data_IF_176592494720
#
_entry.id   IF_176592494720
#
_cell.length_a   1.000
_cell.length_b   1.000
_cell.length_c   1.000
_cell.angle_alpha   90.00
_cell.angle_beta   90.00
_cell.angle_gamma   90.00
#
_symmetry.space_group_name_H-M   'P 1'
#
loop_
_entity.id
_entity.type
_entity.pdbx_description
1 polymer ?
#
# COMPACT_ATOMS: atom_id res chain seq x y z
N UNK A 1 12.19 -23.77 -3.40
CA UNK A 1 11.37 -24.18 -2.07
C UNK A 1 11.18 -23.01 -1.42
N UNK A 2 9.86 -22.70 -0.91
CA UNK A 2 9.96 -20.98 0.11
C UNK A 2 10.72 -21.23 1.67
N UNK A 3 11.34 -20.72 1.97
CA UNK A 3 11.71 -20.85 3.30
C UNK A 3 10.28 -20.72 4.21
N UNK A 4 10.90 -21.44 5.37
CA UNK A 4 10.09 -21.25 6.77
C UNK A 4 9.57 -19.96 7.24
N UNK A 5 10.36 -19.02 7.03
CA UNK A 5 10.29 -18.01 7.53
C UNK A 5 9.49 -16.99 6.30
N UNK A 6 9.48 -17.10 5.14
CA UNK A 6 8.67 -16.21 4.55
C UNK A 6 7.31 -16.82 4.95
N UNK A 7 7.11 -18.22 5.12
CA UNK A 7 5.87 -18.74 5.10
C UNK A 7 4.74 -18.30 6.73
N UNK A 8 6.27 -18.01 7.37
CA UNK A 8 6.09 -18.01 8.81
C UNK A 8 5.21 -16.41 8.51
N UNK A 9 5.77 -15.50 8.19
CA UNK A 9 5.59 -14.05 7.49
C UNK A 9 4.59 -13.85 7.33
N UNK A 10 4.36 -14.45 6.21
CA UNK A 10 2.79 -14.48 5.41
C UNK A 10 1.42 -15.13 5.76
N UNK A 11 1.65 -16.13 6.98
CA UNK A 11 0.83 -16.80 7.94
C UNK A 11 0.14 -15.43 9.10
N UNK A 12 1.41 -14.66 9.50
CA UNK A 12 1.14 -13.60 10.46
C UNK A 12 0.47 -12.78 9.66
N UNK A 13 0.74 -12.00 8.54
CA UNK A 13 -0.66 -10.85 7.63
C UNK A 13 -1.74 -11.33 7.34
N UNK A 14 -1.58 -12.78 7.06
CA UNK A 14 -2.91 -13.47 6.73
C UNK A 14 -3.72 -13.14 8.04
N UNK A 15 -3.36 -13.78 9.14
CA UNK A 15 -4.11 -13.48 10.51
C UNK A 15 -4.29 -12.44 11.17
N UNK A 16 -3.77 -11.40 10.35
CA UNK A 16 -3.98 -9.79 10.79
C UNK A 16 -5.07 -9.60 10.06
N UNK A 17 -4.97 -9.73 8.57
CA UNK A 17 -6.08 -9.58 7.72
C UNK A 17 -7.33 -10.34 8.23
N UNK A 18 -7.44 -11.24 8.30
CA UNK A 18 -8.73 -11.76 8.90
C UNK A 18 -9.49 -11.64 9.86
N UNK A 19 -8.37 -11.30 10.98
CA UNK A 19 -8.54 -10.49 12.54
C UNK A 19 -9.16 -9.05 11.81
N UNK A 20 -8.99 -8.33 11.13
CA UNK A 20 -9.78 -7.24 10.78
C UNK A 20 -10.72 -7.45 10.26
N UNK A 21 -11.13 -8.42 9.53
CA UNK A 21 -12.37 -8.79 8.52
C UNK A 21 -13.20 -9.03 10.00
N UNK A 22 -13.10 -9.93 10.68
CA UNK A 22 -13.58 -10.64 11.64
C UNK A 22 -14.51 -9.30 12.66
N UNK A 23 -13.13 -8.69 12.92
CA UNK A 23 -13.54 -7.22 13.37
C UNK A 23 -14.66 -6.14 13.33
N UNK A 24 -14.43 -5.85 11.96
CA UNK A 24 -15.09 -5.24 10.76
C UNK A 24 -16.64 -6.17 10.97
N UNK A 25 -16.73 -6.85 10.39
CA UNK A 25 -18.29 -7.34 10.19
C UNK A 25 -18.93 -7.73 11.87
N UNK A 26 -18.33 -7.80 13.08
CA UNK A 26 -18.90 -7.83 14.37
C UNK A 26 -19.23 -6.22 14.73
N UNK A 27 -18.57 -4.94 13.87
CA UNK A 27 -19.36 -3.96 14.09
C UNK A 27 -19.82 -3.47 13.14
N UNK A 28 -20.42 -3.83 12.05
CA UNK A 28 -21.29 -4.12 10.90
C UNK A 28 -20.68 -3.03 9.85
N UNK A 29 -19.49 -2.42 10.15
CA UNK A 29 -18.48 -1.43 8.41
C UNK A 29 -17.92 -2.66 7.78
N UNK A 30 -18.48 -2.60 6.65
CA UNK A 30 -18.71 -3.01 5.75
C UNK A 30 -17.12 -2.96 4.59
N UNK A 31 -16.74 -1.64 4.73
CA UNK A 31 -15.30 -0.82 3.97
C UNK A 31 -13.91 -1.76 4.23
N UNK A 32 -13.91 -1.63 5.38
CA UNK A 32 -12.52 -2.37 5.81
C UNK A 32 -12.70 -3.73 5.68
N UNK A 33 -13.80 -4.81 5.50
CA UNK A 33 -13.98 -5.97 5.11
C UNK A 33 -13.21 -6.36 3.63
N UNK A 34 -13.61 -5.47 2.72
CA UNK A 34 -13.11 -5.76 1.40
C UNK A 34 -12.05 -5.11 1.47
N UNK A 35 -11.13 -4.44 2.07
CA UNK A 35 -10.10 -3.52 1.89
C UNK A 35 -9.25 -4.78 2.40
N UNK A 36 -9.16 -5.39 3.73
CA UNK A 36 -8.62 -6.82 4.06
C UNK A 36 -8.61 -8.04 3.36
N UNK A 37 -10.01 -8.20 2.77
CA UNK A 37 -9.74 -9.13 1.30
C UNK A 37 -8.89 -8.77 0.27
N UNK A 38 -8.88 -7.58 -0.10
CA UNK A 38 -8.57 -7.14 -1.12
C UNK A 38 -6.51 -7.25 -0.68
N UNK A 39 -6.48 -6.38 0.39
CA UNK A 39 -5.34 -6.71 0.62
C UNK A 39 -4.42 -8.33 1.03
N UNK A 40 -5.27 -9.03 1.12
CA UNK A 40 -4.96 -10.70 1.32
C UNK A 40 -4.80 -11.55 0.37
N UNK A 41 -5.48 -10.74 -0.90
CA UNK A 41 -5.41 -11.03 -1.99
C UNK A 41 -4.78 -11.29 -2.31
N UNK A 42 -3.96 -9.67 -2.54
CA UNK A 42 -2.68 -9.37 -3.36
C UNK A 42 -1.55 -9.67 -2.76
N UNK A 43 -1.14 -9.93 -0.80
CA UNK A 43 -0.30 -10.48 -0.34
C UNK A 43 -0.40 -12.08 -0.99
N UNK A 44 -1.34 -12.94 -1.03
CA UNK A 44 -1.80 -13.98 -1.13
C UNK A 44 -1.12 -14.42 -3.07
N UNK A 45 -1.33 -13.35 -3.66
CA UNK A 45 -0.67 -13.18 -5.18
C UNK A 45 1.07 -13.21 -4.54
N UNK A 46 1.18 -12.45 -4.12
CA UNK A 46 2.98 -12.06 -3.90
C UNK A 46 3.60 -12.91 -3.19
N UNK A 47 2.93 -14.10 -2.16
CA UNK A 47 3.08 -15.22 -1.76
C UNK A 47 3.46 -16.41 -2.91
N UNK A 48 2.26 -16.59 -3.98
CA UNK A 48 2.35 -17.21 -4.54
C UNK A 48 3.71 -17.39 -5.70
N UNK A 49 3.78 -15.92 -6.33
CA UNK A 49 5.04 -15.64 -7.35
C UNK A 49 6.04 -15.34 -6.32
N UNK A 50 6.09 -15.22 -5.11
CA UNK A 50 7.17 -14.94 -4.46
C UNK A 50 9.47 -14.94 -5.05
N UNK A 51 8.90 -16.17 -5.53
CA UNK A 51 10.27 -16.93 -6.16
C UNK A 51 10.16 -16.11 -7.83
N UNK A 52 9.36 -15.87 -7.91
CA UNK A 52 9.34 -15.56 -9.83
C UNK A 52 9.74 -13.83 -9.57
N UNK A 53 9.28 -13.17 -8.53
CA UNK A 53 9.24 -11.86 -8.41
C UNK A 53 10.63 -11.44 -7.97
N UNK A 54 11.27 -12.37 -7.01
CA UNK A 54 12.52 -12.65 -6.28
C UNK A 54 12.45 -11.52 -5.46
N UNK A 55 11.49 -11.99 -4.68
CA UNK A 55 11.31 -11.21 -3.40
C UNK A 55 12.68 -11.70 -2.29
N UNK A 56 12.92 -11.00 -1.04
CA UNK A 56 13.45 -11.18 0.34
C UNK A 56 12.55 -11.60 0.76
N UNK A 57 13.23 -11.63 2.21
CA UNK A 57 12.38 -11.89 3.26
C UNK A 57 11.67 -9.96 3.51
N UNK A 58 13.03 -8.98 3.61
CA UNK A 58 12.21 -7.76 3.80
C UNK A 58 11.36 -7.25 2.86
N UNK A 59 11.59 -7.18 1.60
CA UNK A 59 10.84 -6.49 0.48
C UNK A 59 9.28 -7.26 0.99
N UNK A 60 8.90 -8.37 1.24
CA UNK A 60 7.90 -9.28 1.54
C UNK A 60 7.05 -8.44 2.82
N UNK A 61 8.35 -8.68 3.78
CA UNK A 61 7.68 -7.52 5.06
C UNK A 61 6.91 -6.43 5.23
N UNK A 62 8.23 -5.28 3.78
CA UNK A 62 7.39 -3.74 3.80
C UNK A 62 6.40 -4.13 2.99
N UNK A 63 6.19 -5.42 2.08
CA UNK A 63 4.70 -5.31 1.07
C UNK A 63 3.53 -5.65 2.63
N UNK A 64 4.17 -6.38 3.54
CA UNK A 64 3.33 -6.93 4.55
C UNK A 64 2.80 -5.42 5.61
N UNK A 65 3.18 -4.80 5.78
CA UNK A 65 3.37 -3.44 6.35
C UNK A 65 2.76 -2.63 6.22
N UNK A 66 2.30 -2.50 4.45
CA UNK A 66 2.04 -1.20 3.81
C UNK A 66 0.70 -1.49 3.79
N UNK A 67 0.03 -2.89 3.27
CA UNK A 67 -1.26 -3.01 3.28
C UNK A 67 -1.61 -3.07 4.64
N UNK A 68 -1.26 -3.22 5.61
CA UNK A 68 -1.09 -3.21 6.98
C UNK A 68 -1.72 -1.93 7.18
N UNK A 69 -0.54 -0.79 7.33
CA UNK A 69 -1.17 0.47 7.75
C UNK A 69 -2.37 0.88 7.06
N UNK A 70 -2.94 0.96 5.84
CA UNK A 70 -4.56 0.81 5.33
C UNK A 70 -4.87 0.10 6.27
N UNK A 71 -5.16 -1.15 6.82
CA UNK A 71 -6.50 -1.77 7.40
C UNK A 71 -6.31 -1.34 8.74
N UNK A 72 -5.28 -0.45 8.86
CA UNK A 72 -5.07 0.07 10.86
C UNK A 72 -6.36 1.37 10.73
N UNK A 73 -6.58 1.54 9.58
CA UNK A 73 -7.37 2.98 9.89
C UNK A 73 -9.04 1.97 10.28
N UNK A 74 -9.20 1.08 9.96
CA UNK A 74 -10.11 0.36 11.35
C UNK A 74 -10.37 0.58 12.67
N UNK A 75 -9.35 0.78 13.46
CA UNK A 75 -8.65 0.87 14.77
C UNK A 75 -9.12 2.69 14.81
N UNK A 76 -8.91 2.97 14.30
CA UNK A 76 -9.13 5.04 14.23
C UNK A 76 -8.16 5.87 14.26
N UNK A 77 -7.11 4.64 13.38
CA UNK A 77 -5.31 5.23 12.93
C UNK A 77 -5.53 6.64 12.02
N UNK A 78 -6.83 6.37 11.01
CA UNK A 78 -6.84 7.45 10.03
C UNK A 78 -7.00 9.07 11.03
N UNK A 79 -7.87 8.96 12.01
CA UNK A 79 -7.98 10.27 13.25
C UNK A 79 -6.57 10.38 13.70
N UNK A 80 -6.03 9.81 13.73
CA UNK A 80 -4.62 9.86 14.83
C UNK A 80 -3.28 10.71 13.77
N UNK A 81 -2.73 11.88 14.62
CA UNK A 81 -1.03 12.01 14.18
C UNK A 81 -0.46 11.75 14.73
N UNK A 82 0.70 11.21 13.79
CA UNK A 82 2.21 10.42 14.37
C UNK A 82 3.39 11.95 14.15
N UNK A 83 4.27 12.37 15.24
CA UNK A 83 5.08 13.28 14.66
C UNK A 83 4.73 14.85 14.15
N UNK A 84 3.65 14.93 14.17
CA UNK A 84 2.75 15.64 13.55
C UNK A 84 2.43 15.87 11.84
N UNK A 85 2.15 14.72 11.71
CA UNK A 85 1.63 14.13 10.30
C UNK A 85 0.23 13.49 10.70
N UNK A 86 -0.31 13.33 9.97
CA UNK A 86 -1.65 12.55 9.81
C UNK A 86 -1.23 10.99 9.04
N UNK A 87 -1.98 9.76 10.03
CA UNK A 87 -1.71 8.83 9.43
C UNK A 87 -1.78 8.47 8.24
N UNK A 88 -2.50 8.98 7.57
CA UNK A 88 -2.65 8.64 5.90
C UNK A 88 -1.52 9.06 5.07
N UNK A 89 -0.84 9.94 5.63
CA UNK A 89 0.64 10.61 4.78
C UNK A 89 1.92 9.18 5.45
N UNK A 90 1.48 8.74 5.84
CA UNK A 90 2.57 7.71 6.30
C UNK A 90 2.06 6.30 5.77
N UNK A 91 0.64 6.43 5.51
CA UNK A 91 0.11 4.69 4.84
C UNK A 91 0.37 5.02 3.10
N UNK A 92 0.39 6.22 2.68
CA UNK A 92 0.58 6.98 1.20
C UNK A 92 2.01 6.86 1.14
N UNK A 93 3.15 6.71 1.74
CA UNK A 93 4.33 6.93 1.81
C UNK A 93 5.13 5.48 2.13
N UNK A 94 4.83 4.58 3.15
CA UNK A 94 5.30 3.21 3.29
C UNK A 94 4.70 2.40 1.99
N UNK A 95 3.10 2.40 1.39
CA UNK A 95 2.91 1.28 0.52
C UNK A 95 3.68 1.65 -0.95
N UNK A 96 3.85 2.90 -1.28
CA UNK A 96 4.95 2.92 -2.59
C UNK A 96 6.10 2.86 -2.34
N UNK A 97 6.89 3.07 -0.43
CA UNK A 97 8.09 2.53 -0.99
C UNK A 97 8.52 1.14 -0.93
N UNK A 98 7.15 0.47 -0.40
CA UNK A 98 7.15 -1.07 -0.64
C UNK A 98 7.29 -1.79 -2.54
N UNK A 99 6.28 -0.72 -2.78
CA UNK A 99 5.67 -1.33 -4.00
C UNK A 99 7.22 -0.82 -4.94
N UNK A 100 7.72 0.11 -4.91
CA UNK A 100 9.26 0.70 -5.70
C UNK A 100 10.39 -0.45 -5.24
N UNK A 101 10.71 -1.16 -3.92
CA UNK A 101 11.58 -1.96 -3.69
C UNK A 101 11.22 -3.26 -4.37
N UNK A 102 9.49 -3.62 -4.41
CA UNK A 102 9.09 -5.39 -4.88
C UNK A 102 9.36 -4.64 -6.43
N UNK A 103 9.11 -3.83 -7.33
CA UNK A 103 9.22 -3.44 -8.49
C UNK A 103 11.00 -3.50 -8.73
N UNK A 104 11.88 -3.23 -7.78
CA UNK A 104 13.17 -3.04 -8.19
C UNK A 104 13.87 -4.57 -8.28
N UNK A 105 13.21 -5.23 -7.61
CA UNK A 105 13.98 -6.57 -7.27
C UNK A 105 12.91 -7.23 -8.50
N UNK A 106 12.11 -7.25 -9.30
CA UNK A 106 11.52 -7.83 -9.91
C UNK A 106 12.25 -7.14 -11.28
N UNK A 107 12.47 -5.81 -11.48
CA UNK A 107 12.97 -5.50 -12.66
C UNK A 107 14.20 -5.86 -13.42
N UNK A 108 15.39 -5.30 -12.21
CA UNK A 108 16.61 -5.28 -12.04
C UNK A 108 17.38 -7.05 -12.36
N UNK A 109 16.98 -7.53 -12.23
CA UNK A 109 16.68 -8.74 -13.07
C UNK A 109 16.83 -9.41 -14.00
N UNK A 110 15.71 -9.06 -14.52
CA UNK A 110 14.77 -9.29 -15.54
C UNK A 110 15.05 -8.85 -17.16
N UNK A 111 15.93 -7.55 -16.76
CA UNK A 111 15.13 -5.99 -17.96
C UNK A 111 17.34 -5.90 -17.93
N UNK A 112 17.89 -6.27 -19.10
CA UNK A 112 18.55 -5.51 -19.67
C UNK A 112 18.45 -4.37 -20.20
N UNK A 113 18.58 -3.27 -19.11
CA UNK A 113 18.56 -1.94 -19.38
C UNK A 113 19.57 -1.00 -18.55
N UNK A 114 19.88 0.50 -18.96
CA UNK A 114 20.49 1.61 -18.01
C UNK A 114 19.58 1.48 -16.87
N UNK A 115 20.41 1.40 -15.70
CA UNK A 115 19.90 1.97 -14.23
C UNK A 115 18.65 3.02 -14.71
N UNK A 116 19.73 3.91 -14.87
CA UNK A 116 18.37 5.24 -15.16
C UNK A 116 16.93 5.17 -15.46
N UNK A 117 16.93 4.38 -16.71
CA UNK A 117 15.54 3.96 -17.35
C UNK A 117 15.14 2.46 -16.52
N UNK A 118 15.63 1.77 -15.93
CA UNK A 118 14.52 0.90 -14.44
C UNK A 118 14.76 1.94 -13.68
N UNK A 119 15.00 2.93 -13.11
CA UNK A 119 14.46 4.14 -11.93
C UNK A 119 13.63 4.56 -12.54
N UNK A 120 13.22 5.02 -13.51
CA UNK A 120 12.14 6.07 -14.37
C UNK A 120 11.18 5.03 -14.20
N UNK A 121 11.53 3.95 -14.81
CA UNK A 121 10.01 2.90 -15.03
C UNK A 121 9.49 2.61 -13.86
N UNK A 122 10.28 2.18 -13.12
CA UNK A 122 9.33 2.10 -11.54
C UNK A 122 9.00 3.08 -10.91
N UNK A 123 9.26 4.32 -10.90
CA UNK A 123 9.06 5.67 -10.18
C UNK A 123 7.69 5.81 -10.80
N UNK A 124 7.01 5.98 -12.18
CA UNK A 124 6.22 5.82 -13.66
C UNK A 124 5.16 4.94 -12.46
N UNK A 125 5.59 3.62 -12.69
CA UNK A 125 5.03 2.52 -12.65
C UNK A 125 4.06 2.55 -11.19
N UNK A 126 5.27 3.12 -10.43
CA UNK A 126 4.59 3.79 -8.47
C UNK A 126 3.81 4.37 -8.28
N UNK A 127 3.65 5.41 -9.29
CA UNK A 127 2.82 6.45 -8.99
C UNK A 127 1.76 5.93 -10.08
N UNK A 128 1.95 5.14 -11.10
CA UNK A 128 0.75 4.84 -12.00
C UNK A 128 -0.45 4.38 -11.27
N UNK A 129 0.48 3.43 -10.60
CA UNK A 129 -0.47 2.26 -9.66
C UNK A 129 -1.19 3.22 -8.53
N UNK A 130 -0.12 4.20 -7.73
CA UNK A 130 -1.10 4.94 -6.42
C UNK A 130 -2.19 5.92 -7.57
N UNK A 131 -1.59 6.43 -8.62
CA UNK A 131 -3.31 7.31 -8.71
C UNK A 131 -4.32 6.57 -9.27
N UNK A 132 -3.97 5.07 -9.25
CA UNK A 132 -5.52 4.28 -9.91
C UNK A 132 -6.31 3.66 -8.66
N UNK A 133 -5.15 4.27 -7.77
CA UNK A 133 -5.82 3.78 -5.96
C UNK A 133 -6.41 5.04 -5.78
N UNK A 134 -6.10 6.02 -5.93
CA UNK A 134 -6.45 7.43 -5.41
C UNK A 134 -8.25 7.70 -6.52
N UNK A 135 -8.14 7.38 -7.98
CA UNK A 135 -9.16 7.08 -8.51
C UNK A 135 -10.05 6.65 -8.19
N UNK A 136 -9.86 5.20 -7.84
CA UNK A 136 -10.58 4.40 -7.11
C UNK A 136 -11.60 4.89 -5.50
N UNK A 137 -10.43 5.69 -4.70
CA UNK A 137 -11.21 6.02 -4.02
C UNK A 137 -11.78 6.99 -3.90
N UNK A 138 -11.40 8.32 -4.96
CA UNK A 138 -12.02 9.28 -4.96
C UNK A 138 -13.54 8.50 -5.65
N UNK A 139 -13.66 7.67 -6.75
CA UNK A 139 -15.04 7.20 -7.42
C UNK A 139 -15.87 6.66 -6.57
N UNK A 140 -15.10 5.90 -5.30
CA UNK A 140 -16.07 5.21 -4.60
C UNK A 140 -17.26 6.15 -3.87
N UNK A 141 -15.99 7.64 -3.70
CA UNK A 141 -16.94 8.75 -2.75
C UNK A 141 -17.74 8.99 -3.30
N UNK A 142 -17.90 9.59 -4.69
CA UNK A 142 -19.18 9.91 -5.50
C UNK A 142 -20.02 9.07 -5.98
N UNK A 143 -20.11 7.38 -6.20
CA UNK A 143 -20.70 6.45 -6.84
C UNK A 143 -21.43 5.52 -5.29
N UNK A 144 -21.00 5.79 -3.65
CA UNK A 144 -21.28 5.09 -2.92
C UNK A 144 -22.48 6.16 -1.90
N UNK A 145 -23.38 5.59 -1.65
CA UNK A 145 -24.43 6.57 -1.00
C UNK A 145 -23.98 7.04 0.39
N UNK A 146 -23.12 5.75 0.99
CA UNK A 146 -22.16 6.43 2.58
C UNK A 146 -21.21 7.61 2.29
N UNK A 147 -20.78 8.06 0.88
CA UNK A 147 -19.22 9.09 1.08
C UNK A 147 -18.50 8.16 1.58
N UNK A 148 -18.42 7.16 1.39
CA UNK A 148 -16.86 6.75 2.18
C UNK A 148 -15.89 5.85 1.30
N UNK A 149 -16.08 6.01 -0.15
CA UNK A 149 -14.88 5.33 -1.14
C UNK A 149 -15.07 4.02 -1.28
N UNK A 150 -14.06 3.70 -2.14
CA UNK A 150 -14.12 2.37 -1.98
C UNK A 150 -12.07 2.23 -1.19
N UNK A 151 -11.63 1.69 -0.47
CA UNK A 151 -10.20 1.81 0.46
C UNK A 151 -10.59 2.80 0.97
N UNK A 152 -11.81 3.40 1.91
CA UNK A 152 -12.14 4.21 2.53
C UNK A 152 -11.13 5.06 3.15
N UNK A 153 -11.54 6.55 3.31
CA UNK A 153 -11.24 7.53 4.53
C UNK A 153 -12.64 7.68 5.18
N UNK A 154 -12.92 7.74 6.67
CA UNK A 154 -13.80 8.31 7.22
C UNK A 154 -13.75 9.60 7.83
N UNK A 155 -14.15 11.00 6.44
CA UNK A 155 -14.11 12.16 7.13
C UNK A 155 -14.95 13.07 7.04
N UNK A 156 -14.88 14.19 7.62
CA UNK A 156 -16.11 15.11 7.33
C UNK A 156 -15.82 16.14 6.27
N UNK A 157 -17.23 16.87 5.90
CA UNK A 157 -17.56 17.39 4.96
C UNK A 157 -17.19 18.32 4.01
N UNK A 158 -16.53 18.30 2.81
CA UNK A 158 -16.32 18.97 1.50
C UNK A 158 -17.24 19.60 1.17
N UNK A 159 -17.09 20.06 -0.21
CA UNK A 159 -18.12 21.31 -0.86
C UNK A 159 -19.39 20.37 -0.86
N UNK A 160 -19.74 18.94 -1.29
CA UNK A 160 -20.67 18.20 -1.06
C UNK A 160 -21.55 17.62 -0.01
N UNK A 161 -22.12 18.17 1.32
CA UNK A 161 -22.26 17.66 1.94
C UNK A 161 -22.11 16.36 2.56
N UNK A 162 -21.95 15.47 2.33
CA UNK A 162 -21.70 13.85 1.81
C UNK A 162 -20.25 13.75 1.29
N UNK A 163 -19.36 14.67 0.73
CA UNK A 163 -17.89 13.90 0.22
C UNK A 163 -17.02 15.10 1.25
N UNK A 164 -16.33 14.18 1.87
CA UNK A 164 -15.08 14.59 3.05
C UNK A 164 -14.16 16.16 2.27
N UNK A 165 -13.35 16.35 2.86
CA UNK A 165 -12.49 17.75 2.28
C UNK A 165 -11.35 17.17 2.27
N UNK A 166 -11.39 15.85 2.84
CA UNK A 166 -9.42 14.95 2.63
C UNK A 166 -10.02 14.39 1.54
N UNK A 167 -10.65 13.88 0.34
CA UNK A 167 -11.00 13.14 -0.77
C UNK A 167 -10.81 14.11 -1.79
N UNK A 168 -10.47 15.75 -0.94
CA UNK A 168 -10.00 16.22 -2.29
C UNK A 168 -8.19 16.33 -2.02
N UNK A 169 -7.75 15.94 -1.18
CA UNK A 169 -6.30 15.56 -1.11
C UNK A 169 -5.68 15.07 -1.89
N UNK A 170 -6.12 14.40 -3.02
CA UNK A 170 -5.51 13.52 -4.39
C UNK A 170 -4.09 14.20 -4.79
N UNK A 171 -3.83 15.01 -4.19
CA UNK A 171 -2.21 15.90 -4.90
C UNK A 171 -1.62 15.41 -3.59
N UNK A 172 -2.35 15.58 -2.44
CA UNK A 172 -0.57 15.60 -1.21
C UNK A 172 -0.62 14.16 -1.31
N UNK A 173 -1.73 13.31 -1.33
CA UNK A 173 -1.45 11.66 -0.92
C UNK A 173 -0.78 10.89 -2.75
N UNK A 174 -0.47 11.89 -3.67
CA UNK A 174 -0.02 11.50 -4.91
C UNK A 174 1.89 11.59 -4.23
N UNK A 175 1.52 13.11 -3.92
CA UNK A 175 3.00 13.45 -3.78
C UNK A 175 3.57 12.15 -2.98
N UNK A 176 2.79 12.27 -1.88
CA UNK A 176 3.31 11.17 -0.60
C UNK A 176 4.01 9.73 -1.14
N UNK A 177 3.00 9.31 -1.91
CA UNK A 177 3.08 8.24 -3.05
C UNK A 177 4.79 8.34 -3.78
N UNK A 178 4.56 9.17 -4.30
CA UNK A 178 5.59 9.77 -5.50
C UNK A 178 7.16 9.86 -4.32
N UNK A 179 6.98 10.27 -3.11
CA UNK A 179 8.10 10.48 -2.23
C UNK A 179 8.15 9.09 -1.55
N UNK A 180 7.56 8.18 -1.04
CA UNK A 180 7.16 7.02 -0.89
C UNK A 180 8.54 5.87 -2.17
N UNK A 181 7.51 6.03 -3.21
CA UNK A 181 8.65 5.63 -4.35
C UNK A 181 10.31 6.19 -4.74
N UNK A 182 10.39 7.36 -4.65
CA UNK A 182 11.80 7.87 -4.67
C UNK A 182 12.84 7.02 -3.45
N UNK A 183 12.31 6.93 -2.06
CA UNK A 183 12.64 6.56 -1.06
C UNK A 183 12.57 4.61 -1.30
N UNK A 184 11.68 4.22 -1.47
CA UNK A 184 12.60 2.86 -1.80
C UNK A 184 13.04 3.07 -3.13
N UNK A 185 13.30 3.59 -3.91
CA UNK A 185 14.17 3.16 -5.32
C UNK A 185 15.63 3.93 -4.68
N UNK A 186 15.63 4.30 -3.88
CA UNK A 186 17.44 5.06 -2.86
C UNK A 186 17.77 3.62 -2.45
N UNK A 187 16.52 3.52 -1.53
CA UNK A 187 17.21 2.10 -0.23
C UNK A 187 18.00 1.13 -1.27
N UNK A 188 17.17 0.45 -2.65
CA UNK A 188 17.35 -0.48 -3.00
C UNK A 188 18.61 -0.69 -3.68
N UNK A 189 18.72 0.75 -4.84
CA UNK A 189 19.97 1.10 -5.00
C UNK A 189 21.50 1.10 -4.34
N UNK A 190 21.27 1.77 -2.90
CA UNK A 190 21.68 1.46 -1.79
C UNK A 190 22.29 0.00 -1.73
N UNK A 191 21.14 -0.62 -1.37
CA UNK A 191 21.47 -2.37 -0.89
C UNK A 191 22.02 -2.81 -1.96
N UNK A 192 21.71 -2.77 -2.94
CA UNK A 192 22.17 -3.55 -4.29
C UNK A 192 23.75 -2.73 -4.57
N UNK A 193 24.32 -2.32 -4.07
CA UNK A 193 25.70 -1.84 -4.39
C UNK A 193 26.65 -2.76 -3.29
N UNK A 194 25.98 -2.79 -2.26
CA UNK A 194 26.81 -3.30 -1.17
C UNK A 194 27.10 -4.90 -1.42
N UNK A 195 25.60 -5.84 -1.83
CA UNK A 195 25.65 -6.98 -2.44
C UNK A 195 26.35 -7.64 -3.61
N UNK A 196 27.09 -6.67 -4.43
CA UNK A 196 27.70 -6.97 -5.59
C UNK A 196 29.20 -6.79 -5.16
#
# INVERSE_FOLDING_TARGET
MRSKIITFIYTVFILFFASVVIHSLSLHQRHYVFDSILSAFFLTLFYIYYSDLNFDAASFVFMGIGMSMHNLGRFGFYGKQVFGLNWDIYTHTVISFAMAVVLYNALLRRINLNKKWIYLIIFLVTIGIALIGEFIEFSGTIFLKDGQGLLGLESEAGPFSHVSIDYWDTMSDLAMNALGGILGILYSAILNRKFR
#
